data_IF_229448065898
#
_entry.id   IF_229448065898
#
_cell.length_a   1.000
_cell.length_b   1.000
_cell.length_c   1.000
_cell.angle_alpha   90.00
_cell.angle_beta   90.00
_cell.angle_gamma   90.00
#
_symmetry.space_group_name_H-M   'P 1'
#
loop_
_entity.id
_entity.type
_entity.pdbx_description
1 polymer ?
#
# COMPACT_ATOMS: atom_id res chain seq x y z
N UNK A 1 25.54 6.48 6.58
CA UNK A 1 24.13 5.50 5.76
C UNK A 1 23.12 6.72 5.63
N UNK A 2 22.73 7.51 6.89
CA UNK A 2 21.85 8.30 6.90
C UNK A 2 22.06 9.79 6.70
N UNK A 3 23.18 9.91 6.36
CA UNK A 3 23.69 11.13 5.20
C UNK A 3 23.63 11.09 3.57
N UNK A 4 24.05 9.95 3.16
CA UNK A 4 23.89 9.48 2.02
C UNK A 4 22.44 9.03 1.63
N UNK A 5 21.03 8.88 2.57
CA UNK A 5 19.76 8.94 2.70
C UNK A 5 19.35 10.08 2.63
N UNK A 6 19.45 10.80 3.37
CA UNK A 6 18.66 11.93 3.79
C UNK A 6 19.50 13.38 3.25
N UNK A 7 20.79 13.00 2.34
CA UNK A 7 21.35 14.34 1.36
C UNK A 7 20.18 14.46 0.21
N UNK A 8 20.13 13.21 -0.69
CA UNK A 8 19.00 13.65 -1.84
C UNK A 8 17.36 14.14 -1.11
N UNK A 9 16.53 13.85 -0.16
CA UNK A 9 15.60 14.08 0.22
C UNK A 9 15.60 15.75 1.03
N UNK A 10 16.63 16.42 1.46
CA UNK A 10 16.97 17.49 1.84
C UNK A 10 16.89 18.48 0.13
N UNK A 11 17.91 17.81 -0.80
CA UNK A 11 18.27 18.72 -1.92
C UNK A 11 16.96 18.86 -2.56
N UNK A 12 15.98 17.84 -2.32
CA UNK A 12 14.73 17.81 -3.23
C UNK A 12 13.93 18.84 -2.50
N UNK A 13 14.18 18.33 -1.31
CA UNK A 13 13.21 19.71 -0.53
C UNK A 13 13.54 21.08 -0.74
N UNK A 14 14.56 21.16 -0.95
CA UNK A 14 15.23 23.02 -1.52
C UNK A 14 14.56 22.64 -2.68
N UNK A 15 14.99 22.30 -4.04
CA UNK A 15 14.54 22.07 -5.05
C UNK A 15 12.72 22.72 -5.31
N UNK A 16 12.08 21.68 -4.47
CA UNK A 16 10.45 22.02 -4.32
C UNK A 16 10.28 23.27 -3.80
N UNK A 17 11.15 23.64 -2.74
CA UNK A 17 10.85 24.84 -2.24
C UNK A 17 10.76 26.15 -3.02
N UNK A 18 11.66 25.97 -4.20
CA UNK A 18 11.86 27.09 -4.92
C UNK A 18 11.38 26.96 -6.18
N UNK A 19 10.94 25.65 -6.41
CA UNK A 19 10.32 25.64 -8.01
C UNK A 19 8.34 25.21 -7.78
N UNK A 20 7.81 24.46 -6.59
CA UNK A 20 6.90 24.35 -6.34
C UNK A 20 6.15 25.86 -5.84
N UNK A 21 5.13 26.41 -6.39
CA UNK A 21 3.93 27.64 -6.34
C UNK A 21 3.06 26.85 -5.70
N UNK A 22 2.59 27.86 -4.36
CA UNK A 22 1.73 27.87 -3.60
C UNK A 22 0.11 27.82 -4.42
N UNK A 23 -0.19 28.56 -5.16
CA UNK A 23 -1.20 29.10 -5.68
C UNK A 23 -1.15 28.79 -7.44
N UNK A 24 -2.30 28.44 -8.63
CA UNK A 24 -2.53 27.92 -9.44
C UNK A 24 -1.62 29.64 -10.52
N UNK A 25 -2.22 30.69 -9.89
CA UNK A 25 -2.12 31.96 -10.45
C UNK A 25 -0.50 32.52 -10.36
N UNK A 26 0.77 31.55 -10.39
CA UNK A 26 1.70 32.18 -9.85
C UNK A 26 2.68 31.14 -10.75
N UNK A 27 2.14 29.61 -11.24
CA UNK A 27 2.51 29.25 -12.29
C UNK A 27 2.70 29.28 -13.52
N UNK A 28 3.79 29.65 -13.55
CA UNK A 28 4.15 30.18 -14.75
C UNK A 28 3.60 29.34 -16.42
N UNK A 29 4.18 28.23 -16.28
CA UNK A 29 3.88 27.07 -17.20
C UNK A 29 2.40 26.69 -17.36
N UNK A 30 1.32 27.59 -16.40
CA UNK A 30 -0.12 27.31 -16.95
C UNK A 30 -0.29 28.32 -17.82
N UNK A 31 -0.87 28.04 -18.92
CA UNK A 31 -2.17 29.29 -19.29
C UNK A 31 -3.01 29.63 -18.70
N UNK A 32 -3.62 30.90 -19.46
CA UNK A 32 -4.46 31.99 -18.38
C UNK A 32 -6.14 31.17 -18.63
N UNK A 33 -6.08 30.15 -19.31
CA UNK A 33 -7.33 29.50 -19.36
C UNK A 33 -7.26 28.26 -18.17
N UNK A 34 -6.18 27.47 -18.36
CA UNK A 34 -5.44 26.13 -17.77
C UNK A 34 -5.81 26.82 -16.49
N UNK A 35 -5.17 27.93 -15.85
CA UNK A 35 -5.41 28.82 -14.43
C UNK A 35 -7.00 28.86 -13.72
N UNK A 36 -7.62 29.44 -14.97
CA UNK A 36 -8.66 29.87 -14.94
C UNK A 36 -9.85 28.15 -14.59
N UNK A 37 -9.87 27.15 -15.10
CA UNK A 37 -10.07 25.78 -15.13
C UNK A 37 -9.54 25.64 -13.75
N UNK A 38 -8.54 25.29 -13.69
CA UNK A 38 -8.23 24.94 -12.19
C UNK A 38 -8.52 25.67 -10.91
N UNK A 39 -8.61 26.61 -11.59
CA UNK A 39 -9.42 27.48 -10.17
C UNK A 39 -10.89 27.23 -9.47
N UNK A 40 -11.80 27.21 -10.77
CA UNK A 40 -13.11 26.90 -10.88
C UNK A 40 -13.58 25.35 -10.29
N UNK A 41 -12.43 24.55 -10.30
CA UNK A 41 -12.48 22.95 -9.92
C UNK A 41 -11.73 23.24 -8.63
N UNK A 42 -10.95 23.92 -7.84
CA UNK A 42 -10.93 24.01 -6.21
C UNK A 42 -11.38 24.65 -5.31
N UNK A 43 -12.20 26.00 -6.59
CA UNK A 43 -13.10 26.58 -6.00
C UNK A 43 -15.05 25.50 -5.00
N UNK A 44 -14.86 24.53 -6.56
CA UNK A 44 -16.12 24.00 -6.30
C UNK A 44 -15.49 22.42 -5.13
N UNK A 45 -14.64 22.48 -5.36
CA UNK A 45 -13.75 21.50 -3.85
C UNK A 45 -13.51 21.76 -2.69
N UNK A 46 -13.61 23.50 -2.80
CA UNK A 46 -13.67 24.33 -0.85
C UNK A 46 -15.03 23.93 -0.53
N UNK A 47 -15.71 24.62 -1.54
CA UNK A 47 -17.19 24.06 -1.36
C UNK A 47 -17.84 23.32 0.08
N UNK A 48 -17.38 22.32 -0.95
CA UNK A 48 -17.69 21.07 -0.60
C UNK A 48 -17.05 20.78 0.73
N UNK A 49 -15.70 21.21 0.75
CA UNK A 49 -14.97 20.34 2.21
C UNK A 49 -15.47 21.39 3.22
N UNK A 50 -15.80 22.64 3.16
CA UNK A 50 -16.61 24.16 4.27
C UNK A 50 -17.80 23.53 4.75
N UNK A 51 -18.47 22.55 3.75
CA UNK A 51 -19.83 22.15 4.43
C UNK A 51 -19.60 20.66 5.19
N UNK A 52 -18.08 20.21 5.65
CA UNK A 52 -17.70 18.95 6.00
C UNK A 52 -17.36 19.72 6.91
N UNK A 53 -16.81 20.66 7.55
CA UNK A 53 -15.94 20.98 8.78
C UNK A 53 -16.67 20.48 10.57
N UNK A 54 -17.68 19.74 10.19
CA UNK A 54 -18.57 19.36 11.40
C UNK A 54 -18.41 17.80 12.09
N UNK A 55 -17.77 16.82 10.78
CA UNK A 55 -17.75 15.76 11.10
C UNK A 55 -16.17 15.28 12.02
N UNK A 56 -17.27 15.36 12.95
CA UNK A 56 -16.22 15.05 14.35
C UNK A 56 -15.21 13.32 14.10
N UNK A 57 -14.01 13.90 14.69
CA UNK A 57 -12.91 12.58 14.25
C UNK A 57 -13.47 11.29 15.07
N UNK A 58 -14.43 11.53 16.16
CA UNK A 58 -15.05 10.59 16.17
C UNK A 58 -15.91 9.67 16.02
N UNK A 59 -17.04 10.35 15.24
CA UNK A 59 -17.76 10.19 14.50
C UNK A 59 -16.79 9.10 13.43
N UNK A 60 -15.97 9.37 12.34
CA UNK A 60 -15.23 8.45 11.67
C UNK A 60 -15.23 7.37 12.55
N UNK A 61 -14.57 7.16 13.60
CA UNK A 61 -13.70 6.09 14.54
C UNK A 61 -15.00 5.11 14.60
N UNK A 62 -16.63 5.41 14.62
CA UNK A 62 -17.68 4.52 14.87
C UNK A 62 -17.90 3.57 13.28
N UNK A 63 -17.55 4.83 12.19
CA UNK A 63 -17.84 4.39 10.87
C UNK A 63 -17.46 2.87 10.40
N UNK A 64 -18.00 1.98 10.10
CA UNK A 64 -17.95 0.85 10.37
C UNK A 64 -16.76 0.45 9.14
N UNK A 65 -17.01 1.30 8.07
CA UNK A 65 -15.88 1.56 7.01
C UNK A 65 -14.89 2.10 6.91
N UNK A 66 -14.79 2.85 8.10
CA UNK A 66 -13.20 3.08 8.30
C UNK A 66 -12.75 1.95 9.23
N UNK A 67 -13.36 1.28 10.34
CA UNK A 67 -13.03 0.86 10.96
C UNK A 67 -12.71 -0.67 10.18
N UNK A 68 -13.69 -1.57 8.91
CA UNK A 68 -13.00 -2.54 7.94
C UNK A 68 -11.98 -2.16 7.20
N UNK A 69 -11.58 -0.93 6.63
CA UNK A 69 -10.87 -0.26 5.76
C UNK A 69 -9.44 -0.72 6.71
N UNK A 70 -9.20 0.11 8.02
CA UNK A 70 -8.19 0.08 8.67
C UNK A 70 -7.57 -1.27 8.86
N UNK A 71 -8.92 -2.52 9.23
CA UNK A 71 -8.60 -3.63 9.45
C UNK A 71 -7.60 -4.42 7.92
N UNK A 72 -8.33 -4.14 7.37
CA UNK A 72 -7.55 -4.58 5.43
C UNK A 72 -6.22 -3.98 5.56
N UNK A 73 -6.01 -2.51 5.95
CA UNK A 73 -4.59 -2.12 5.82
C UNK A 73 -3.97 -2.60 7.11
N UNK A 74 -4.25 -2.68 8.06
CA UNK A 74 -3.82 -3.00 9.10
C UNK A 74 -2.94 -4.72 8.85
N UNK A 75 -4.23 -5.66 8.78
CA UNK A 75 -3.46 -6.55 8.07
C UNK A 75 -2.42 -6.57 7.08
N UNK A 76 -2.49 -6.06 5.63
CA UNK A 76 -1.70 -5.94 4.71
C UNK A 76 -0.15 -4.96 5.38
N UNK A 77 -0.33 -3.85 5.52
CA UNK A 77 1.23 -3.87 6.68
C UNK A 77 2.09 -4.61 7.52
N UNK A 78 1.09 -5.32 8.21
CA UNK A 78 1.41 -6.45 9.09
C UNK A 78 2.07 -6.97 8.01
N UNK A 79 1.81 -7.59 7.02
CA UNK A 79 2.70 -8.11 6.11
C UNK A 79 3.83 -7.82 5.71
N UNK A 80 4.14 -6.60 4.95
CA UNK A 80 4.92 -5.60 4.09
C UNK A 80 5.63 -5.47 5.29
N UNK A 81 5.90 -5.46 6.61
CA UNK A 81 6.87 -4.94 7.53
C UNK A 81 7.15 -5.74 8.28
N UNK A 82 6.48 -7.08 7.98
CA UNK A 82 6.73 -8.04 8.46
C UNK A 82 8.24 -8.97 7.79
N UNK A 83 7.76 -8.81 6.36
CA UNK A 83 9.19 -9.48 5.39
C UNK A 83 9.97 -8.52 5.10
N UNK A 84 9.83 -7.25 5.29
CA UNK A 84 10.88 -6.34 4.99
C UNK A 84 11.97 -6.47 6.22
N UNK A 85 11.44 -6.34 7.37
CA UNK A 85 12.82 -6.59 8.31
C UNK A 85 13.43 -7.93 8.66
N UNK A 86 12.50 -8.85 7.84
CA UNK A 86 13.12 -10.00 7.78
C UNK A 86 14.04 -11.11 6.80
N UNK A 87 13.64 -10.02 5.84
CA UNK A 87 14.26 -10.35 4.22
C UNK A 87 15.65 -10.40 4.62
N UNK A 88 16.68 -9.46 5.28
CA UNK A 88 17.95 -9.75 5.48
C UNK A 88 18.60 -11.10 5.98
N UNK A 89 17.74 -11.61 6.91
CA UNK A 89 17.80 -12.75 7.80
C UNK A 89 17.23 -13.93 7.18
N UNK A 90 16.47 -13.80 6.39
CA UNK A 90 15.82 -14.94 5.72
C UNK A 90 16.94 -15.36 4.71
N UNK A 91 17.54 -14.20 3.92
CA UNK A 91 18.42 -14.42 2.73
C UNK A 91 19.76 -14.95 3.40
N UNK A 92 19.99 -14.67 4.61
CA UNK A 92 21.66 -15.39 5.19
C UNK A 92 21.13 -16.80 5.75
N UNK A 93 20.05 -17.19 6.18
CA UNK A 93 19.26 -18.41 6.49
C UNK A 93 19.78 -19.20 4.69
N UNK A 94 19.46 -18.89 4.03
CA UNK A 94 19.57 -19.52 2.96
C UNK A 94 21.39 -19.46 2.14
N UNK A 95 22.41 -19.43 3.45
CA UNK A 95 23.78 -19.48 3.65
C UNK A 95 24.54 -18.35 2.89
N UNK A 96 23.90 -17.23 2.87
CA UNK A 96 24.60 -15.80 1.85
C UNK A 96 25.09 -15.43 2.92
N UNK A 97 26.81 -15.27 3.00
CA UNK A 97 27.52 -14.81 4.12
C UNK A 97 27.87 -13.23 3.41
N UNK A 98 27.93 -13.19 2.41
CA UNK A 98 28.73 -12.38 1.38
C UNK A 98 27.49 -11.04 1.97
N UNK A 99 27.88 -9.87 2.42
CA UNK A 99 27.52 -8.65 2.45
C UNK A 99 27.09 -8.27 1.57
N UNK A 100 27.74 -7.64 0.17
CA UNK A 100 27.17 -7.03 -0.68
C UNK A 100 26.39 -7.93 -1.79
N UNK A 101 26.68 -9.49 -1.53
CA UNK A 101 25.67 -10.09 -2.57
C UNK A 101 24.40 -10.45 -1.88
N UNK A 102 24.32 -10.18 0.08
CA UNK A 102 23.13 -10.14 0.39
C UNK A 102 22.46 -8.95 -0.24
N UNK A 103 23.21 -6.91 0.08
CA UNK A 103 22.33 -6.16 -0.66
C UNK A 103 21.85 -6.30 -1.57
N UNK A 104 22.45 -7.11 -2.91
CA UNK A 104 22.02 -7.72 -4.09
C UNK A 104 20.52 -8.07 -3.95
N UNK A 105 20.85 -9.30 -3.62
CA UNK A 105 19.67 -10.65 -3.33
C UNK A 105 18.34 -9.47 -2.78
N UNK A 106 19.05 -8.83 -1.85
CA UNK A 106 17.33 -8.24 -1.26
C UNK A 106 16.68 -6.78 -1.83
N UNK A 107 18.11 -6.36 -3.04
CA UNK A 107 17.69 -5.59 -3.47
C UNK A 107 16.49 -6.19 -5.20
N UNK A 108 16.58 -7.13 -5.66
CA UNK A 108 16.25 -8.01 -6.60
C UNK A 108 14.45 -7.60 -6.75
N UNK A 109 13.56 -8.29 -5.12
CA UNK A 109 12.57 -8.57 -4.85
C UNK A 109 11.71 -7.23 -5.10
N UNK A 110 12.89 -6.23 -4.30
CA UNK A 110 12.16 -4.60 -4.81
C UNK A 110 12.43 -4.03 -5.78
N UNK A 111 12.87 -4.90 -6.87
CA UNK A 111 12.96 -4.19 -8.22
C UNK A 111 11.58 -4.34 -9.08
N UNK A 112 11.56 -6.01 -8.55
CA UNK A 112 9.93 -6.38 -9.25
C UNK A 112 8.79 -5.93 -8.36
N UNK A 113 8.99 -5.72 -7.13
CA UNK A 113 8.16 -4.80 -6.73
C UNK A 113 7.29 -3.56 -7.70
N UNK A 114 8.52 -2.71 -8.01
CA UNK A 114 8.40 -1.60 -8.99
C UNK A 114 7.68 -2.13 -9.94
N UNK A 115 7.84 -3.23 -10.35
CA UNK A 115 7.51 -3.57 -11.97
C UNK A 115 5.83 -3.41 -11.65
N UNK A 116 5.59 -4.38 -10.53
CA UNK A 116 4.49 -4.92 -10.47
C UNK A 116 3.74 -4.05 -9.90
N UNK A 117 3.88 -2.61 -9.65
CA UNK A 117 3.27 -1.29 -9.01
C UNK A 117 3.16 -0.58 -10.39
N UNK A 118 3.63 -0.27 -11.62
CA UNK A 118 3.39 0.15 -12.39
C UNK A 118 2.42 -0.69 -13.29
N UNK A 119 2.62 -2.20 -13.57
CA UNK A 119 1.57 -3.13 -14.54
C UNK A 119 0.32 -3.23 -13.74
N UNK A 120 0.21 -3.51 -12.37
CA UNK A 120 -1.27 -3.56 -12.06
C UNK A 120 -1.89 -2.20 -12.04
N UNK A 121 -0.95 -1.02 -11.75
CA UNK A 121 -1.31 0.21 -11.48
C UNK A 121 -1.98 0.59 -12.46
N UNK A 122 -1.38 0.54 -14.20
CA UNK A 122 -2.06 0.74 -15.13
C UNK A 122 -3.22 0.26 -15.32
N UNK A 123 -3.03 -1.20 -15.16
CA UNK A 123 -4.39 -2.18 -15.23
C UNK A 123 -5.43 -1.82 -14.30
N UNK A 124 -5.26 -1.64 -13.39
CA UNK A 124 -6.50 -1.10 -12.58
C UNK A 124 -7.18 -0.04 -13.10
N UNK A 125 -6.31 1.27 -13.48
CA UNK A 125 -6.69 2.23 -14.33
C UNK A 125 -7.34 2.03 -15.17
N UNK A 126 -6.96 1.57 -16.14
CA UNK A 126 -7.47 0.80 -17.66
C UNK A 126 -9.25 0.88 -17.33
N UNK A 127 -9.07 -1.03 -17.05
CA UNK A 127 -10.50 -0.87 -16.02
C UNK A 127 -11.05 -0.44 -15.26
N UNK A 128 -10.94 0.59 -14.65
CA UNK A 128 -11.51 1.08 -13.35
C UNK A 128 -11.94 0.08 -12.13
N UNK A 129 -11.05 -1.17 -12.06
CA UNK A 129 -11.15 -1.95 -11.04
C UNK A 129 -10.11 -2.03 -10.38
N UNK A 130 -10.34 -1.86 -8.54
CA UNK A 130 -9.34 -1.53 -7.98
C UNK A 130 -9.85 -3.02 -6.88
N UNK A 131 -10.85 -3.31 -6.75
CA UNK A 131 -11.31 -4.56 -5.77
C UNK A 131 -10.17 -5.86 -6.38
N UNK A 132 -10.29 -6.46 -7.46
CA UNK A 132 -10.08 -7.35 -7.30
C UNK A 132 -8.96 -7.47 -8.19
N UNK A 133 -7.92 -6.54 -8.56
CA UNK A 133 -6.82 -6.24 -8.92
C UNK A 133 -6.25 -6.27 -7.86
N UNK A 134 -6.57 -5.78 -6.43
CA UNK A 134 -6.00 -5.66 -5.18
C UNK A 134 -6.00 -7.19 -4.61
N UNK A 135 -7.23 -8.05 -5.16
CA UNK A 135 -6.85 -9.23 -4.28
C UNK A 135 -6.37 -10.40 -5.14
N UNK A 136 -6.02 -9.71 -6.87
CA UNK A 136 -4.93 -10.99 -7.50
C UNK A 136 -3.13 -9.89 -6.64
N UNK A 137 -3.17 -8.82 -6.38
CA UNK A 137 -2.04 -8.54 -5.69
C UNK A 137 -1.73 -9.58 -3.99
N UNK A 138 -2.73 -9.52 -3.46
CA UNK A 138 -2.49 -10.57 -2.31
C UNK A 138 -2.59 -11.97 -2.30
N UNK A 139 -2.96 -12.50 -3.69
CA UNK A 139 -3.13 -13.93 -4.11
C UNK A 139 -1.58 -13.92 -5.06
N UNK A 140 -1.05 -13.14 -5.31
CA UNK A 140 -0.11 -13.57 -5.85
C UNK A 140 1.28 -13.41 -4.80
N UNK A 141 0.88 -12.65 -3.64
CA UNK A 141 2.24 -12.39 -2.94
C UNK A 141 1.79 -13.71 -1.35
N UNK A 142 0.32 -14.40 -1.33
CA UNK A 142 0.33 -15.60 -0.98
C UNK A 142 1.14 -16.45 -1.95
N UNK A 143 0.95 -16.70 -3.47
CA UNK A 143 1.28 -17.50 -4.09
C UNK A 143 3.31 -17.58 -4.06
N UNK A 144 3.75 -16.27 -3.90
CA UNK A 144 4.96 -16.29 -3.42
C UNK A 144 5.47 -16.62 -1.98
N UNK A 145 5.07 -16.21 -1.41
CA UNK A 145 5.09 -17.23 -0.17
C UNK A 145 4.68 -18.77 -0.16
N UNK A 146 4.11 -19.26 -0.66
CA UNK A 146 3.78 -20.82 -1.18
C UNK A 146 5.39 -21.58 -1.56
N UNK A 147 6.17 -20.64 -2.58
CA UNK A 147 6.93 -20.66 -3.66
C UNK A 147 8.20 -20.80 -1.96
N UNK A 148 8.17 -19.66 -1.96
CA UNK A 148 9.24 -20.04 -0.16
C UNK A 148 9.36 -20.84 0.30
N UNK A 149 7.93 -21.45 1.01
CA UNK A 149 7.61 -22.60 1.94
C UNK A 149 8.17 -23.81 1.04
N UNK A 150 7.89 -23.77 0.00
CA UNK A 150 8.16 -25.06 -1.03
C UNK A 150 9.76 -24.95 -1.05
N UNK A 151 10.22 -23.84 -1.56
CA UNK A 151 11.69 -23.87 -1.61
C UNK A 151 12.73 -23.73 -0.56
N UNK A 152 12.37 -24.59 0.24
CA UNK A 152 13.30 -24.24 1.82
C UNK A 152 14.98 -25.24 1.62
N UNK A 153 15.55 -24.26 1.84
CA UNK A 153 16.69 -24.96 1.84
C UNK A 153 17.84 -24.56 0.58
N UNK A 154 16.63 -23.79 -0.74
CA UNK A 154 17.34 -23.65 -1.71
C UNK A 154 16.94 -22.13 -2.10
N UNK A 155 18.37 -21.57 -2.27
CA UNK A 155 18.44 -19.70 -2.41
C UNK A 155 17.55 -19.54 -3.76
N UNK A 156 17.77 -20.27 -4.74
CA UNK A 156 17.12 -19.34 -5.75
C UNK A 156 15.80 -19.63 -5.84
N UNK A 157 15.23 -21.05 -5.56
CA UNK A 157 13.86 -21.35 -5.33
C UNK A 157 13.21 -20.45 -4.63
N UNK A 158 13.77 -20.35 -3.35
CA UNK A 158 12.95 -18.85 -2.12
C UNK A 158 13.04 -18.04 -2.43
N UNK A 159 14.51 -17.53 -3.43
CA UNK A 159 14.46 -15.72 -4.16
C UNK A 159 13.46 -15.57 -5.10
N UNK A 160 13.36 -16.91 -5.47
CA UNK A 160 12.40 -16.34 -6.83
C UNK A 160 10.98 -16.07 -6.09
N UNK A 161 10.41 -16.99 -5.34
CA UNK A 161 9.19 -16.57 -4.06
C UNK A 161 9.11 -15.31 -3.77
N UNK A 162 10.37 -14.95 -2.71
CA UNK A 162 10.39 -13.63 -2.60
C UNK A 162 10.00 -12.54 -3.48
N UNK A 163 10.24 -13.10 -5.03
CA UNK A 163 10.45 -11.97 -6.14
C UNK A 163 8.90 -11.33 -6.54
N UNK A 164 8.31 -13.04 -6.20
CA UNK A 164 6.67 -13.01 -6.90
C UNK A 164 6.16 -13.01 -5.24
N UNK A 165 6.25 -12.84 -4.10
CA UNK A 165 5.45 -11.84 -3.18
C UNK A 165 5.56 -10.66 -3.50
N UNK A 166 6.86 -10.05 -3.69
CA UNK A 166 7.64 -8.69 -3.40
C UNK A 166 6.46 -7.60 -4.67
N UNK A 167 6.12 -8.46 -5.95
CA UNK A 167 5.65 -7.83 -7.58
C UNK A 167 4.04 -7.98 -6.24
N UNK A 168 3.86 -8.32 -5.90
CA UNK A 168 2.36 -8.53 -5.69
C UNK A 168 2.05 -7.50 -4.14
N UNK A 169 2.55 -7.77 -3.09
CA UNK A 169 3.02 -6.86 -1.86
C UNK A 169 2.82 -5.70 -2.34
N UNK A 170 4.19 -5.29 -2.91
CA UNK A 170 4.39 -3.49 -3.14
C UNK A 170 3.15 -3.05 -4.24
N UNK A 171 2.14 -3.78 -5.13
CA UNK A 171 1.47 -3.46 -5.66
C UNK A 171 0.17 -2.77 -5.22
N UNK A 172 0.13 -4.12 -4.32
CA UNK A 172 -0.94 -3.85 -2.91
C UNK A 172 -1.24 -2.59 -2.26
N UNK A 173 -0.38 -1.73 -2.09
CA UNK A 173 -0.76 -0.44 -1.37
C UNK A 173 -1.12 0.71 -2.29
N UNK A 174 -0.84 0.78 -3.26
CA UNK A 174 -1.38 1.97 -4.31
C UNK A 174 -2.62 1.67 -4.44
N UNK A 175 -2.63 0.87 -4.86
CA UNK A 175 -4.26 0.03 -5.29
C UNK A 175 -4.97 -0.26 -3.96
N UNK A 176 -4.90 -0.02 -2.53
CA UNK A 176 -5.55 0.23 -1.87
C UNK A 176 -5.87 1.78 -1.56
N UNK A 177 -4.97 2.69 -1.42
CA UNK A 177 -4.91 3.73 -1.32
C UNK A 177 -6.16 4.20 -2.60
N UNK A 178 -5.98 3.94 -3.27
CA UNK A 178 -7.05 4.36 -4.47
C UNK A 178 -8.12 3.61 -4.37
N UNK A 179 -8.53 2.43 -4.23
CA UNK A 179 -9.85 1.84 -3.74
C UNK A 179 -10.26 2.86 -2.22
N UNK A 180 -9.59 3.18 -1.31
CA UNK A 180 -9.99 3.85 -0.36
C UNK A 180 -10.61 5.19 -0.49
N UNK A 181 -9.92 6.26 -1.28
CA UNK A 181 -9.85 7.21 -1.78
C UNK A 181 -11.22 7.17 -2.58
N UNK A 182 -11.75 6.12 -3.40
CA UNK A 182 -12.98 6.21 -4.24
C UNK A 182 -14.19 5.88 -3.26
N UNK A 183 -13.88 4.95 -1.83
CA UNK A 183 -14.84 4.69 -1.61
C UNK A 183 -15.13 5.40 -0.10
N UNK A 184 -14.63 6.28 0.25
CA UNK A 184 -14.81 7.19 1.20
C UNK A 184 -15.20 8.55 0.56
N UNK A 185 -16.44 9.32 0.83
CA UNK A 185 -17.23 10.60 0.67
C UNK A 185 -16.13 11.42 0.48
N UNK A 186 -16.06 12.16 -0.37
CA UNK A 186 -14.98 13.16 -0.33
C UNK A 186 -14.79 14.47 0.79
N UNK A 187 -15.84 14.39 1.06
CA UNK A 187 -16.20 15.11 2.35
C UNK A 187 -15.69 15.14 3.45
N UNK A 188 -15.39 13.75 3.85
CA UNK A 188 -14.42 13.13 5.15
C UNK A 188 -13.39 12.36 4.27
N UNK A 189 -12.81 12.08 3.82
CA UNK A 189 -12.09 11.48 2.96
C UNK A 189 -10.37 11.70 3.24
N UNK A 190 -10.28 13.24 3.43
CA UNK A 190 -8.77 13.15 4.11
C UNK A 190 -8.41 12.94 5.66
N UNK A 191 -9.66 12.95 6.17
CA UNK A 191 -9.37 12.42 8.17
C UNK A 191 -9.32 11.51 7.79
N UNK A 192 -10.27 10.59 6.78
CA UNK A 192 -10.93 8.97 7.20
C UNK A 192 -9.52 8.30 6.61
N UNK A 193 -8.90 8.78 5.34
CA UNK A 193 -7.32 8.22 5.42
C UNK A 193 -6.57 8.47 6.16
N UNK A 194 -6.55 9.19 6.44
CA UNK A 194 -5.49 9.53 7.92
C UNK A 194 -5.66 8.64 8.95
N UNK A 195 -7.06 8.34 9.78
CA UNK A 195 -7.39 7.28 10.34
C UNK A 195 -7.17 5.91 9.99
N UNK A 196 -7.58 5.76 8.96
CA UNK A 196 -7.08 4.38 8.08
C UNK A 196 -5.51 3.98 8.21
N UNK A 197 -4.91 5.23 7.83
CA UNK A 197 -3.43 5.02 8.17
C UNK A 197 -3.49 4.73 9.48
N UNK A 198 -3.27 5.62 10.54
CA UNK A 198 -2.89 5.62 11.67
C UNK A 198 -3.27 4.11 12.15
N UNK A 199 -4.34 3.38 12.42
CA UNK A 199 -5.02 2.47 12.81
C UNK A 199 -4.23 1.09 11.67
N UNK A 200 -3.73 1.28 10.83
CA UNK A 200 -3.16 0.70 9.63
C UNK A 200 -1.78 -0.09 10.54
N UNK A 201 -1.15 1.00 10.76
CA UNK A 201 0.54 0.85 11.53
C UNK A 201 0.60 0.45 12.86
N UNK A 202 -0.80 0.54 13.60
CA UNK A 202 -0.28 -1.02 14.51
C UNK A 202 -0.18 -2.59 14.10
N UNK A 203 -0.67 -2.71 12.96
CA UNK A 203 -0.19 -4.29 12.70
C UNK A 203 1.32 -4.31 12.57
N UNK A 204 2.07 -3.43 12.07
CA UNK A 204 3.35 -3.11 12.17
C UNK A 204 4.22 -3.39 13.63
N UNK A 205 3.62 -2.90 14.21
CA UNK A 205 4.06 -2.49 15.73
C UNK A 205 3.61 -4.02 16.31
N UNK A 206 3.38 -4.93 16.26
CA UNK A 206 2.89 -6.34 16.97
C UNK A 206 3.10 -7.54 15.74
N UNK A 207 3.08 -7.40 14.85
CA UNK A 207 2.92 -8.71 13.73
C UNK A 207 4.49 -8.93 13.83
N UNK A 208 5.88 -8.60 14.05
CA UNK A 208 6.95 -9.05 13.84
C UNK A 208 7.61 -9.49 15.01
N UNK A 209 6.87 -9.83 16.55
CA UNK A 209 6.64 -9.79 17.55
C UNK A 209 6.08 -11.83 17.78
N UNK A 210 4.94 -11.10 17.08
CA UNK A 210 3.75 -12.21 16.89
C UNK A 210 4.54 -13.58 15.90
N UNK A 211 5.15 -13.08 15.20
CA UNK A 211 6.15 -13.91 14.31
C UNK A 211 6.80 -14.98 14.64
N UNK A 212 7.83 -13.88 15.55
CA UNK A 212 9.10 -14.25 15.91
C UNK A 212 8.63 -15.63 16.97
N UNK A 213 7.57 -14.99 18.06
CA UNK A 213 6.62 -15.87 18.96
C UNK A 213 6.74 -16.94 18.58
N UNK A 214 5.89 -17.21 17.21
CA UNK A 214 5.53 -18.35 16.65
C UNK A 214 6.65 -19.12 16.02
N UNK A 215 7.80 -18.60 15.61
CA UNK A 215 8.81 -18.88 14.74
C UNK A 215 9.30 -19.71 16.41
N UNK A 216 9.54 -19.76 17.33
CA UNK A 216 9.87 -20.25 18.73
C UNK A 216 9.59 -21.15 19.03
N UNK A 217 8.37 -20.90 19.27
CA UNK A 217 7.09 -22.40 19.59
C UNK A 217 7.27 -23.09 18.97
N UNK A 218 7.25 -23.23 17.25
CA UNK A 218 7.09 -24.50 16.29
C UNK A 218 8.78 -24.67 16.08
N UNK A 219 9.66 -24.08 16.59
CA UNK A 219 11.35 -24.57 16.45
C UNK A 219 11.38 -24.55 14.56
N UNK A 220 10.61 -23.07 13.89
CA UNK A 220 11.31 -23.23 12.46
C UNK A 220 10.77 -21.90 12.11
N UNK A 221 11.00 -21.01 11.15
CA UNK A 221 10.68 -19.99 10.27
C UNK A 221 9.02 -20.32 9.33
N UNK A 222 9.29 -21.64 9.25
CA UNK A 222 7.78 -22.02 8.02
C UNK A 222 6.35 -21.70 8.69
N UNK A 223 6.04 -21.36 9.85
CA UNK A 223 5.29 -21.05 10.71
C UNK A 223 4.66 -19.41 10.54
N UNK A 224 6.02 -18.87 10.40
CA UNK A 224 5.57 -17.27 10.10
C UNK A 224 5.22 -17.05 8.66
N UNK A 225 5.95 -17.91 7.91
CA UNK A 225 5.47 -17.91 6.57
C UNK A 225 3.93 -18.15 6.16
N UNK A 226 3.46 -19.32 6.63
CA UNK A 226 2.15 -19.53 6.82
C UNK A 226 1.28 -18.34 7.04
N UNK A 227 1.51 -18.02 8.73
CA UNK A 227 1.45 -16.49 9.33
C UNK A 227 0.78 -15.53 7.93
N UNK A 228 1.98 -15.27 7.49
CA UNK A 228 2.38 -14.11 6.11
C UNK A 228 0.57 -14.46 4.95
N UNK A 229 1.19 -15.24 4.61
CA UNK A 229 0.33 -16.18 3.53
C UNK A 229 -1.12 -16.24 4.18
N UNK A 230 -1.60 -16.19 5.23
CA UNK A 230 -2.78 -16.62 5.62
C UNK A 230 -3.58 -15.02 5.81
N UNK A 231 -2.53 -14.02 6.05
CA UNK A 231 -3.05 -12.39 6.48
C UNK A 231 -2.99 -11.84 5.39
N UNK A 232 -2.05 -12.15 4.34
CA UNK A 232 -2.45 -11.70 2.40
C UNK A 232 -3.64 -11.64 2.26
N UNK A 233 -3.94 -13.53 2.39
CA UNK A 233 -5.11 -13.53 1.50
C UNK A 233 -6.13 -13.20 2.46
N UNK A 234 -6.59 -12.93 3.48
CA UNK A 234 -7.26 -12.65 4.64
C UNK A 234 -7.83 -10.73 4.15
N UNK A 235 -6.72 -10.16 4.12
CA UNK A 235 -6.46 -8.60 3.65
C UNK A 235 -7.15 -8.63 2.22
N UNK A 236 -7.10 -9.52 1.14
CA UNK A 236 -7.77 -9.46 -0.13
C UNK A 236 -9.06 -9.76 -0.28
N UNK A 237 -9.54 -10.86 0.69
CA UNK A 237 -10.92 -11.34 1.14
C UNK A 237 -11.72 -10.80 1.58
N UNK A 238 -11.41 -9.88 2.37
CA UNK A 238 -12.01 -8.86 3.39
C UNK A 238 -12.64 -7.27 2.36
N UNK A 239 -11.03 -7.26 1.34
CA UNK A 239 -11.59 -5.70 0.67
C UNK A 239 -12.72 -6.14 -0.33
N UNK A 240 -12.65 -7.46 -1.05
CA UNK A 240 -13.42 -7.80 -1.95
C UNK A 240 -15.15 -8.00 -1.03
N UNK A 241 -14.91 -8.06 0.43
CA UNK A 241 -16.28 -8.38 0.87
C UNK A 241 -17.03 -7.28 1.13
N UNK A 242 -15.95 -5.78 1.62
CA UNK A 242 -16.22 -4.81 1.72
C UNK A 242 -16.80 -3.68 0.63
N UNK A 243 -15.64 -3.59 -0.28
CA UNK A 243 -16.22 -2.54 -1.50
C UNK A 243 -16.65 -3.69 -2.23
N UNK A 244 -18.37 -3.46 -1.98
CA UNK A 244 -19.59 -3.72 -2.99
C UNK A 244 -19.38 -3.03 -4.79
N UNK A 245 -19.40 -4.03 -5.56
CA UNK A 245 -19.23 -3.54 -7.30
C UNK A 245 -20.27 -2.11 -6.86
N UNK A 246 -19.65 -1.09 -7.43
CA UNK A 246 -20.26 -0.16 -8.05
C UNK A 246 -21.69 -0.50 -8.96
N UNK A 247 -22.23 -1.48 -8.84
CA UNK A 247 -23.59 -1.73 -9.81
C UNK A 247 -24.66 -1.70 -9.32
N UNK A 248 -25.88 -0.79 -9.83
CA UNK A 248 -27.08 -0.88 -9.46
C UNK A 248 -27.61 0.52 -8.77
N UNK A 249 -26.62 1.54 -8.66
CA UNK A 249 -27.59 2.25 -8.26
C UNK A 249 -27.04 4.12 -8.49
N UNK A 250 -26.31 4.03 -8.88
CA UNK A 250 -25.94 5.62 -9.51
C UNK A 250 -25.61 5.59 -11.10
N UNK A 251 -26.01 4.70 -11.77
CA UNK A 251 -27.12 4.51 -13.31
C UNK A 251 -27.04 5.60 -13.65
N UNK A 252 -27.95 6.78 -12.99
CA UNK A 252 -29.19 7.39 -13.40
C UNK A 252 -28.81 9.38 -12.72
N UNK A 253 -27.63 9.24 -12.34
CA UNK A 253 -26.85 10.67 -11.77
C UNK A 253 -26.10 11.41 -12.91
N UNK A 254 -25.70 10.47 -14.02
CA UNK A 254 -24.45 11.30 -14.81
C UNK A 254 -25.20 11.19 -16.57
N UNK A 255 -26.75 11.15 -16.39
CA UNK A 255 -27.46 11.43 -17.73
C UNK A 255 -28.19 12.63 -17.71
N UNK A 256 -28.43 13.69 -16.63
CA UNK A 256 -28.69 14.83 -16.89
C UNK A 256 -28.24 15.77 -16.86
#
# INVERSE_FOLDING_TARGET
LFIVEGLPACILGLVAFFTLKDRPEEADWLSAEQKRTLRSHLDNDAHVVESASHASAWSLLRDPKVFTMSLVYCLQLSVVYTVLFWTPTLVRSWGVQNLFLLGVLTALPAACGLIGMVLFGRSSDKHLERRWHYFACCAISAAGTAVMIWGQGNLTVSLVGLMVYQLGMSSATPLFFAALSEYMPKKTAAAGIGLVSSLGNLGPAFMPSIRNWLSEMTGGQTAGLYLMMGLALAAGVLLIAVIRPAGAGSGQLARA
#
